data_IF_788917145768
#
_entry.id   IF_788917145768
#
_cell.length_a   1.000
_cell.length_b   1.000
_cell.length_c   1.000
_cell.angle_alpha   90.00
_cell.angle_beta   90.00
_cell.angle_gamma   90.00
#
_symmetry.space_group_name_H-M   'P 1'
#
loop_
_entity.id
_entity.type
_entity.pdbx_description
1 polymer ?
#
# COMPACT_ATOMS: atom_id res chain seq x y z
N UNK A 1 14.00 5.83 -17.07
CA UNK A 1 12.40 6.18 -16.14
C UNK A 1 12.58 7.96 -16.20
N UNK A 2 12.15 8.63 -16.27
CA UNK A 2 11.97 9.94 -15.49
C UNK A 2 11.08 10.24 -13.97
N UNK A 3 10.52 9.00 -13.82
CA UNK A 3 9.06 9.15 -12.61
C UNK A 3 9.56 8.00 -11.75
N UNK A 4 10.54 7.18 -12.16
CA UNK A 4 10.39 5.32 -11.04
C UNK A 4 12.10 5.37 -11.11
N UNK A 5 11.80 5.56 -9.42
CA UNK A 5 13.58 5.06 -9.33
C UNK A 5 13.82 4.10 -8.49
N UNK A 6 14.59 3.01 -8.47
CA UNK A 6 14.79 1.57 -7.83
C UNK A 6 15.90 1.88 -6.69
N UNK A 7 15.52 1.84 -5.40
CA UNK A 7 16.58 1.62 -4.25
C UNK A 7 16.81 0.86 -4.16
N UNK A 8 17.91 1.34 -3.58
CA UNK A 8 18.89 0.14 -3.31
C UNK A 8 18.56 -0.64 -2.43
N UNK A 9 19.70 -1.55 -1.95
CA UNK A 9 19.16 -2.75 -0.82
C UNK A 9 19.65 -1.79 0.46
N UNK A 10 18.47 -1.86 1.40
CA UNK A 10 18.70 -0.76 2.77
C UNK A 10 18.05 -1.50 4.15
N UNK A 11 18.35 -1.10 5.17
CA UNK A 11 18.18 -2.05 6.03
C UNK A 11 16.40 -1.51 6.27
N UNK A 12 16.01 -2.32 7.23
CA UNK A 12 14.32 -2.17 7.53
C UNK A 12 14.30 -0.84 8.13
N UNK A 13 15.09 -0.20 8.71
CA UNK A 13 14.67 1.28 9.35
C UNK A 13 15.34 2.38 8.12
N UNK A 14 15.57 1.68 7.28
CA UNK A 14 15.76 2.85 5.64
C UNK A 14 15.12 3.33 5.20
N UNK A 15 13.95 1.74 4.85
CA UNK A 15 12.86 1.48 4.04
C UNK A 15 11.89 2.77 4.63
N UNK A 16 11.70 2.53 6.45
CA UNK A 16 11.07 3.09 7.08
C UNK A 16 10.65 4.68 7.23
N UNK A 17 11.92 4.90 7.19
CA UNK A 17 12.43 6.71 6.77
C UNK A 17 11.80 7.28 5.34
N UNK A 18 12.32 6.11 4.28
CA UNK A 18 11.43 6.42 2.83
C UNK A 18 10.29 6.38 2.91
N UNK A 19 9.32 5.63 3.45
CA UNK A 19 8.03 5.37 3.61
C UNK A 19 7.68 6.57 4.55
N UNK A 20 8.06 6.64 5.62
CA UNK A 20 7.82 8.14 6.26
C UNK A 20 7.74 9.43 5.76
N UNK A 21 8.62 9.65 4.75
CA UNK A 21 8.73 10.95 3.53
C UNK A 21 7.90 10.28 2.74
N UNK A 22 7.24 9.34 2.23
CA UNK A 22 5.86 9.48 1.20
C UNK A 22 4.78 9.82 1.68
N UNK A 23 4.14 10.59 0.38
CA UNK A 23 3.19 11.20 0.45
C UNK A 23 1.87 10.51 0.52
N UNK A 24 2.55 9.22 -0.03
CA UNK A 24 1.04 8.27 -0.38
C UNK A 24 2.15 7.13 -0.52
N UNK A 25 1.27 5.79 -0.10
CA UNK A 25 2.19 4.86 -0.44
C UNK A 25 1.10 3.92 -1.19
N UNK A 26 1.37 2.90 -2.38
CA UNK A 26 0.12 1.75 -2.68
C UNK A 26 0.90 0.51 -2.56
N UNK A 27 0.40 -0.31 -1.90
CA UNK A 27 0.74 -1.83 -1.68
C UNK A 27 -0.49 -2.66 -1.78
N UNK A 28 1.03 -3.90 -1.97
CA UNK A 28 0.18 -5.43 -1.52
C UNK A 28 -0.17 -5.95 0.15
N UNK A 29 -0.80 -6.95 0.22
CA UNK A 29 -0.97 -7.72 1.61
C UNK A 29 0.21 -8.14 2.06
N UNK A 30 1.83 -7.35 2.62
CA UNK A 30 3.03 -7.72 3.25
C UNK A 30 3.29 -6.53 4.14
N UNK A 31 4.34 -7.14 5.06
CA UNK A 31 5.06 -6.43 6.17
C UNK A 31 5.31 -5.09 6.10
N UNK A 32 5.89 -4.59 4.92
CA UNK A 32 5.98 -3.15 4.46
C UNK A 32 4.54 -2.39 4.67
N UNK A 33 3.60 -3.01 3.92
CA UNK A 33 2.09 -1.86 4.46
C UNK A 33 2.02 -2.25 5.55
N UNK A 34 2.43 -2.99 6.97
CA UNK A 34 1.63 -2.77 8.11
C UNK A 34 2.99 -1.94 8.41
N UNK A 35 4.20 -1.93 8.26
CA UNK A 35 5.37 -0.71 8.57
C UNK A 35 4.56 0.57 8.15
N UNK A 36 3.87 0.81 6.98
CA UNK A 36 3.32 1.77 6.45
C UNK A 36 2.21 2.24 7.35
N UNK A 37 1.74 1.50 8.10
CA UNK A 37 0.32 1.75 8.72
C UNK A 37 1.01 2.36 9.99
N UNK A 38 1.78 1.62 10.64
CA UNK A 38 2.77 1.97 11.87
C UNK A 38 3.35 3.23 11.78
N UNK A 39 3.44 3.80 10.70
CA UNK A 39 4.19 5.01 10.69
C UNK A 39 2.80 6.27 9.99
N UNK A 40 1.56 5.83 10.15
CA UNK A 40 0.48 6.84 9.91
C UNK A 40 0.59 7.21 8.89
N UNK A 41 0.89 6.52 7.40
CA UNK A 41 1.21 6.89 6.73
C UNK A 41 0.16 6.71 5.01
N UNK A 42 -0.63 7.45 4.58
CA UNK A 42 -1.84 7.25 3.68
C UNK A 42 -1.33 6.41 2.75
N UNK A 43 -2.22 4.77 2.75
CA UNK A 43 -1.71 3.82 2.30
C UNK A 43 -2.82 3.28 1.67
N UNK A 44 -2.95 3.01 0.29
CA UNK A 44 -3.89 2.18 -0.12
C UNK A 44 -3.51 0.66 -0.47
N UNK A 45 -3.95 -0.26 0.41
CA UNK A 45 -3.46 -1.47 0.33
C UNK A 45 -4.46 -2.46 -0.73
N UNK A 46 -4.06 -3.37 -1.79
CA UNK A 46 -4.64 -3.86 -2.61
C UNK A 46 -4.71 -5.73 -2.04
N UNK A 47 -5.68 -6.09 -2.00
CA UNK A 47 -6.40 -7.34 -1.48
C UNK A 47 -6.39 -8.40 -2.62
N UNK A 48 -6.11 -9.51 -2.31
CA UNK A 48 -6.69 -10.78 -3.31
C UNK A 48 -8.15 -11.20 -2.91
N UNK A 49 -7.06 -12.55 -2.40
CA UNK A 49 -7.64 -13.66 -1.61
C UNK A 49 -7.77 -13.63 0.19
N UNK A 50 -6.83 -12.65 0.39
CA UNK A 50 -6.53 -12.37 1.90
C UNK A 50 -7.70 -11.42 2.38
N UNK A 51 -8.38 -11.67 3.24
CA UNK A 51 -9.19 -10.96 4.20
C UNK A 51 -8.93 -9.73 5.20
N UNK A 52 -8.75 -8.24 4.55
CA UNK A 52 -8.63 -6.87 5.35
C UNK A 52 -8.92 -7.10 6.98
N UNK A 53 -10.52 -7.82 6.93
CA UNK A 53 -10.95 -7.54 8.30
C UNK A 53 -10.65 -8.61 9.11
N UNK A 54 -9.00 -9.69 8.56
CA UNK A 54 -8.74 -10.29 9.83
C UNK A 54 -6.85 -9.79 9.91
N UNK A 55 -6.63 -9.01 8.68
CA UNK A 55 -5.32 -9.24 8.74
C UNK A 55 -4.84 -7.90 8.00
N UNK A 56 -5.38 -6.82 8.16
CA UNK A 56 -5.38 -5.65 7.37
C UNK A 56 -4.09 -4.60 8.27
N UNK A 57 -4.02 -3.43 7.72
CA UNK A 57 -2.90 -2.63 8.28
C UNK A 57 -3.71 -1.56 9.38
N UNK A 58 -3.51 -1.68 10.68
CA UNK A 58 -3.69 -0.91 11.15
C UNK A 58 -3.17 0.39 11.77
N UNK A 59 -3.82 1.85 11.58
CA UNK A 59 -2.96 2.78 11.34
C UNK A 59 -3.50 4.03 10.88
N UNK A 60 -3.67 5.33 10.98
CA UNK A 60 -4.68 6.14 10.15
C UNK A 60 -4.29 6.10 8.77
N UNK A 61 -5.36 6.74 8.02
CA UNK A 61 -5.44 6.57 6.48
C UNK A 61 -5.20 5.24 5.78
N UNK A 62 -5.30 4.28 6.07
CA UNK A 62 -5.37 3.12 5.86
C UNK A 62 -6.60 2.72 4.98
N UNK A 63 -6.43 2.34 3.45
CA UNK A 63 -7.46 2.21 2.48
C UNK A 63 -7.47 1.02 2.25
N UNK A 64 -8.44 0.28 2.00
CA UNK A 64 -8.57 -1.15 1.79
C UNK A 64 -9.23 -1.01 0.40
N UNK A 65 -8.35 -1.62 -0.61
CA UNK A 65 -8.74 -1.96 -2.46
C UNK A 65 -9.08 -3.31 -2.45
N UNK A 66 -9.81 -3.94 -2.33
CA UNK A 66 -10.68 -5.32 -2.73
C UNK A 66 -10.26 -5.39 -4.15
N UNK A 67 -9.77 -6.55 -4.72
CA UNK A 67 -9.77 -6.82 -6.15
C UNK A 67 -11.45 -7.38 -6.31
N UNK A 68 -11.87 -7.71 -7.62
CA UNK A 68 -12.75 -8.36 -8.03
C UNK A 68 -12.62 -9.51 -8.11
N UNK A 69 -13.86 -10.61 -7.63
CA UNK A 69 -13.73 -11.91 -7.10
C UNK A 69 -12.44 -12.22 -6.42
N UNK A 70 -12.01 -11.51 -5.78
CA UNK A 70 -10.72 -11.76 -4.92
C UNK A 70 -9.74 -12.12 -5.23
N UNK A 71 -9.26 -11.87 -6.58
CA UNK A 71 -8.31 -12.15 -7.96
C UNK A 71 -7.49 -10.89 -8.53
N UNK A 72 -6.36 -10.27 -7.78
CA UNK A 72 -5.64 -9.16 -7.89
C UNK A 72 -5.68 -9.17 -10.01
N UNK A 73 -5.76 -10.61 -10.73
CA UNK A 73 -5.46 -10.36 -11.97
C UNK A 73 -7.11 -9.43 -12.50
N UNK A 74 -8.20 -8.86 -11.85
CA UNK A 74 -8.98 -8.42 -12.00
C UNK A 74 -9.29 -6.87 -11.98
N UNK A 75 -8.51 -6.50 -11.13
CA UNK A 75 -8.06 -4.97 -10.35
C UNK A 75 -7.47 -4.89 -11.46
N UNK A 76 -7.74 -3.43 -12.20
CA UNK A 76 -7.03 -2.80 -13.11
C UNK A 76 -6.32 -1.42 -12.21
N UNK A 77 -5.65 -0.50 -12.82
CA UNK A 77 -4.59 0.62 -12.54
C UNK A 77 -5.82 1.59 -12.01
N UNK A 78 -6.77 1.90 -12.92
CA UNK A 78 -7.54 3.49 -12.49
C UNK A 78 -8.09 3.11 -11.71
N UNK A 79 -8.84 1.49 -10.89
CA UNK A 79 -9.42 1.45 -10.05
C UNK A 79 -8.66 1.59 -9.00
N UNK A 80 -7.12 1.98 -8.65
CA UNK A 80 -6.20 1.62 -8.05
C UNK A 80 -6.30 3.22 -7.79
N UNK A 81 -6.29 4.25 -9.23
CA UNK A 81 -6.28 5.67 -9.31
C UNK A 81 -7.13 6.64 -8.51
N UNK A 82 -8.56 5.47 -8.81
CA UNK A 82 -9.36 6.23 -8.38
C UNK A 82 -9.78 6.10 -6.58
N UNK A 83 -8.58 5.49 -6.04
CA UNK A 83 -9.09 5.43 -4.54
C UNK A 83 -7.68 6.46 -4.34
N UNK A 84 -6.53 7.08 -5.01
CA UNK A 84 -5.77 8.24 -4.68
C UNK A 84 -6.78 9.96 -4.62
N UNK A 85 -7.92 9.90 -5.68
CA UNK A 85 -9.16 10.98 -5.38
C UNK A 85 -9.27 11.28 -3.59
N UNK A 86 -9.27 10.11 -3.28
CA UNK A 86 -10.03 10.42 -1.61
C UNK A 86 -9.47 10.46 -0.81
N UNK A 87 -7.55 10.49 -1.22
CA UNK A 87 -6.62 11.35 -0.46
C UNK A 87 -6.46 12.22 0.37
#
# INVERSE_FOLDING_TARGET
>A
FAYVEVLPKMSLEGVARVLAGAKFVVSVDTGLSHLTAALDRPNITVYGPTDPGLIGGYGKNQMVCRAPRENLINLNSQAVLEKLSSL
#
